data_IF_056074088492
#
_entry.id   IF_056074088492
#
_cell.length_a   1.000
_cell.length_b   1.000
_cell.length_c   1.000
_cell.angle_alpha   90.00
_cell.angle_beta   90.00
_cell.angle_gamma   90.00
#
_symmetry.space_group_name_H-M   'P 1'
#
loop_
_entity.id
_entity.type
_entity.pdbx_description
1 polymer ?
#
# COMPACT_ATOMS: atom_id res chain seq x y z
N UNK A 1 -29.24 25.23 0.61
CA UNK A 1 -28.59 23.93 0.86
C UNK A 1 -27.04 24.21 1.78
N UNK A 2 -26.70 23.03 1.86
CA UNK A 2 -25.25 22.41 2.82
C UNK A 2 -24.35 23.77 2.44
N UNK A 3 -23.07 24.02 3.59
CA UNK A 3 -21.92 24.93 3.08
C UNK A 3 -20.81 23.87 3.02
N UNK A 4 -21.33 22.72 2.81
CA UNK A 4 -20.03 21.50 3.03
C UNK A 4 -20.74 20.61 2.44
N UNK A 5 -20.74 19.97 0.80
CA UNK A 5 -20.84 19.08 -0.07
C UNK A 5 -19.75 18.01 -0.08
N UNK A 6 -19.62 16.53 0.45
CA UNK A 6 -18.85 15.90 0.70
C UNK A 6 -19.20 14.92 -1.11
N UNK A 7 -20.43 14.77 -1.56
CA UNK A 7 -20.68 14.60 -2.68
C UNK A 7 -20.22 14.74 -3.80
N UNK A 8 -20.15 16.56 -3.64
CA UNK A 8 -19.74 17.23 -5.01
C UNK A 8 -18.13 17.65 -4.79
N UNK A 9 -17.98 17.47 -3.59
CA UNK A 9 -16.39 17.57 -2.86
C UNK A 9 -16.61 19.59 -2.34
N UNK A 10 -17.72 20.09 -3.15
CA UNK A 10 -17.98 22.01 -2.85
C UNK A 10 -17.45 21.89 -1.14
N UNK A 11 -16.27 22.84 -0.43
CA UNK A 11 -16.60 23.26 0.32
C UNK A 11 -15.53 22.46 1.07
N UNK A 12 -14.99 21.26 0.59
CA UNK A 12 -14.10 20.45 1.40
C UNK A 12 -12.62 21.24 1.55
N UNK A 13 -11.93 20.88 2.28
CA UNK A 13 -10.60 21.00 2.57
C UNK A 13 -9.76 20.21 1.87
N UNK A 14 -8.42 20.50 1.76
CA UNK A 14 -7.27 19.63 1.02
C UNK A 14 -7.35 18.53 1.62
N UNK A 15 -6.58 18.19 3.15
CA UNK A 15 -7.12 16.83 3.63
C UNK A 15 -8.23 16.15 3.87
N UNK A 16 -9.44 17.05 3.76
CA UNK A 16 -10.96 16.09 3.18
C UNK A 16 -11.20 14.97 1.66
N UNK A 17 -10.54 16.19 1.07
CA UNK A 17 -10.47 15.65 -0.57
C UNK A 17 -9.54 14.21 -0.66
N UNK A 18 -8.30 14.41 -0.13
CA UNK A 18 -7.17 13.61 -0.36
C UNK A 18 -7.23 12.08 0.58
N UNK A 19 -8.47 12.47 1.78
CA UNK A 19 -8.57 11.41 2.23
C UNK A 19 -10.00 10.47 1.68
N UNK A 20 -10.68 11.34 0.58
CA UNK A 20 -11.96 11.31 0.20
C UNK A 20 -11.36 9.85 -0.87
N UNK A 21 -10.28 11.02 -1.76
CA UNK A 21 -9.70 9.89 -2.96
C UNK A 21 -8.97 8.86 -2.34
N UNK A 22 -8.19 8.71 -1.52
CA UNK A 22 -7.38 7.81 -0.60
C UNK A 22 -8.27 6.82 -0.01
N UNK A 23 -9.71 6.43 0.23
CA UNK A 23 -10.24 5.70 0.66
C UNK A 23 -11.26 5.38 -0.71
N UNK A 24 -11.74 6.29 -1.35
CA UNK A 24 -12.08 5.60 -2.95
C UNK A 24 -11.55 4.86 -3.82
N UNK A 25 -9.71 4.92 -3.76
CA UNK A 25 -9.15 4.00 -4.45
C UNK A 25 -8.76 2.74 -3.66
N UNK A 26 -8.61 2.86 -2.95
CA UNK A 26 -8.23 1.82 -1.69
C UNK A 26 -9.60 0.69 -1.80
N UNK A 27 -11.02 1.18 -1.68
CA UNK A 27 -11.88 0.29 -1.55
C UNK A 27 -12.33 -0.04 -2.89
N UNK A 28 -12.36 0.69 -3.74
CA UNK A 28 -12.43 0.39 -4.97
C UNK A 28 -11.36 -1.02 -5.53
N UNK A 29 -10.19 -0.43 -4.97
CA UNK A 29 -8.88 -1.80 -5.64
C UNK A 29 -9.65 -2.79 -4.72
N UNK A 30 -9.73 -3.02 -3.48
CA UNK A 30 -10.57 -3.58 -2.56
C UNK A 30 -11.44 -4.98 -3.08
N UNK A 31 -12.29 -4.42 -3.90
CA UNK A 31 -13.88 -4.54 -4.52
C UNK A 31 -13.39 -6.20 -5.77
N UNK A 32 -12.05 -5.88 -6.11
CA UNK A 32 -11.21 -6.76 -7.74
C UNK A 32 -10.09 -7.54 -7.17
N UNK A 33 -10.11 -7.24 -6.02
CA UNK A 33 -8.54 -8.07 -5.49
C UNK A 33 -9.42 -9.57 -4.52
N UNK A 34 -8.95 -10.62 -5.32
CA UNK A 34 -8.97 -11.68 -4.82
C UNK A 34 -8.10 -12.00 -3.65
N UNK A 35 -6.94 -11.62 -3.86
CA UNK A 35 -5.81 -11.77 -2.52
C UNK A 35 -6.01 -11.22 -1.59
N UNK A 36 -6.77 -10.05 -1.38
CA UNK A 36 -7.20 -9.18 -0.27
C UNK A 36 -8.38 -9.79 0.19
N UNK A 37 -9.80 -10.08 -0.55
CA UNK A 37 -10.58 -11.20 -0.75
C UNK A 37 -10.74 -12.65 0.16
N UNK A 38 -9.55 -13.39 -0.12
CA UNK A 38 -9.39 -14.63 0.15
C UNK A 38 -8.41 -15.10 -0.10
N UNK A 39 -7.44 -14.53 -0.16
CA UNK A 39 -5.98 -15.21 -0.13
C UNK A 39 -5.43 -15.33 1.40
N UNK A 40 -4.20 -16.07 1.45
CA UNK A 40 -3.60 -15.90 2.54
C UNK A 40 -2.84 -15.00 3.43
N UNK A 41 -2.69 -14.70 4.30
CA UNK A 41 -2.08 -13.70 5.40
C UNK A 41 -0.58 -13.52 5.76
N UNK A 42 0.15 -13.57 5.16
CA UNK A 42 1.33 -13.42 5.48
C UNK A 42 2.29 -12.31 6.39
N UNK A 43 2.70 -12.08 7.54
CA UNK A 43 3.29 -10.70 7.81
C UNK A 43 4.30 -11.03 8.99
N UNK A 44 5.57 -10.53 9.03
CA UNK A 44 6.69 -10.36 9.25
C UNK A 44 6.56 -9.45 10.50
N UNK A 45 7.11 -10.06 11.77
CA UNK A 45 7.03 -9.37 13.22
C UNK A 45 7.59 -7.81 12.71
N UNK A 46 7.53 -7.16 13.38
CA UNK A 46 7.63 -5.56 13.30
C UNK A 46 9.06 -4.90 13.45
N UNK A 47 9.83 -4.33 12.60
CA UNK A 47 11.23 -4.51 12.78
C UNK A 47 11.66 -2.98 11.94
N UNK A 48 12.76 -2.58 13.01
CA UNK A 48 13.13 -1.12 12.44
C UNK A 48 11.89 0.01 12.20
N UNK A 49 10.60 -0.25 13.56
CA UNK A 49 9.46 0.69 13.44
C UNK A 49 8.80 0.55 12.10
N UNK A 50 9.23 -0.89 11.24
CA UNK A 50 8.03 -0.77 9.98
C UNK A 50 7.34 -2.18 10.22
N UNK A 51 6.08 -2.56 9.52
CA UNK A 51 5.50 -3.37 9.24
C UNK A 51 4.60 -4.15 7.67
N UNK A 52 5.42 -5.19 8.11
CA UNK A 52 5.20 -5.58 6.45
C UNK A 52 3.93 -6.83 6.76
N UNK A 53 2.98 -6.43 5.81
CA UNK A 53 1.85 -7.49 6.23
C UNK A 53 1.81 -7.99 4.34
N UNK A 54 1.32 -9.21 3.91
CA UNK A 54 1.05 -9.63 2.40
C UNK A 54 0.16 -10.22 2.39
N UNK A 55 -0.72 -10.29 1.32
CA UNK A 55 -1.89 -10.82 0.82
C UNK A 55 -1.90 -11.45 -0.40
N UNK A 56 -1.92 -12.90 -0.51
CA UNK A 56 -1.63 -13.70 -1.40
C UNK A 56 -2.50 -14.61 -1.88
N UNK A 57 -2.95 -14.62 -3.11
CA UNK A 57 -3.66 -15.92 -4.05
C UNK A 57 -3.32 -15.88 -5.55
N UNK A 58 -2.59 -17.45 -5.88
CA UNK A 58 -2.07 -17.34 -7.22
C UNK A 58 -1.30 -16.59 -7.70
N UNK A 59 -1.31 -15.48 -8.66
CA UNK A 59 -0.42 -14.80 -8.50
C UNK A 59 -0.03 -13.16 -8.03
N UNK A 60 -1.80 -12.83 -7.63
CA UNK A 60 -1.59 -11.53 -7.15
C UNK A 60 -1.24 -12.11 -5.58
N UNK A 61 -0.33 -10.48 -5.14
CA UNK A 61 0.31 -10.25 -4.33
C UNK A 61 0.16 -9.00 -4.10
N UNK A 62 -0.84 -8.67 -2.87
CA UNK A 62 -0.45 -7.41 -2.01
C UNK A 62 0.04 -6.88 -0.25
N UNK A 63 1.37 -6.33 -0.87
CA UNK A 63 1.76 -5.94 0.66
C UNK A 63 1.48 -4.56 0.54
N UNK A 64 1.34 -4.44 2.15
CA UNK A 64 1.38 -3.21 3.06
C UNK A 64 2.61 -3.08 3.76
N UNK A 65 3.08 -1.79 4.10
CA UNK A 65 3.97 -1.34 4.49
C UNK A 65 3.52 -0.31 5.26
N UNK A 66 3.71 -0.13 6.55
CA UNK A 66 3.46 0.75 7.33
C UNK A 66 4.61 1.25 8.22
N UNK A 67 4.93 2.36 7.92
CA UNK A 67 6.53 3.16 8.62
C UNK A 67 6.14 4.05 9.46
N UNK A 68 6.64 3.98 10.61
CA UNK A 68 6.06 4.52 11.83
C UNK A 68 7.34 5.66 11.83
N UNK A 69 8.44 5.29 10.91
CA UNK A 69 9.89 6.83 11.26
C UNK A 69 9.31 7.92 10.73
N UNK A 70 9.64 8.60 11.64
CA UNK A 70 9.54 10.58 11.06
C UNK A 70 10.50 10.64 10.05
N UNK A 71 11.41 10.41 9.89
CA UNK A 71 13.09 10.04 8.97
C UNK A 71 13.08 9.11 8.41
N UNK A 72 13.48 9.26 6.66
CA UNK A 72 13.87 8.12 6.35
C UNK A 72 14.31 7.11 6.26
N UNK A 73 14.01 5.72 6.02
CA UNK A 73 14.42 4.59 6.70
C UNK A 73 14.48 3.73 4.71
N UNK A 74 15.75 2.78 5.50
CA UNK A 74 16.11 1.74 4.35
C UNK A 74 15.97 0.65 4.86
N UNK A 75 15.11 -0.36 3.98
CA UNK A 75 15.00 -1.93 4.54
C UNK A 75 15.49 -2.48 3.80
N UNK A 76 16.54 -3.43 4.14
CA UNK A 76 16.83 -4.45 2.98
C UNK A 76 15.54 -6.10 2.74
N UNK A 77 15.06 -5.83 1.47
CA UNK A 77 14.37 -6.75 1.19
C UNK A 77 14.45 -7.96 1.09
N UNK A 78 15.69 -8.64 1.54
CA UNK A 78 16.05 -10.19 1.90
C UNK A 78 15.30 -10.91 2.52
N UNK A 79 14.56 -9.86 4.12
CA UNK A 79 14.12 -10.21 4.66
C UNK A 79 12.58 -11.06 4.63
N UNK A 80 12.02 -10.85 2.88
CA UNK A 80 10.78 -10.76 2.77
C UNK A 80 10.99 -11.95 1.68
N UNK A 81 12.03 -12.74 1.03
CA UNK A 81 12.27 -13.04 -0.01
C UNK A 81 11.23 -14.64 -0.33
N UNK A 82 10.77 -14.78 1.32
CA UNK A 82 9.82 -16.22 1.47
C UNK A 82 8.20 -16.01 0.11
N UNK A 83 8.52 -14.35 0.23
CA UNK A 83 7.52 -14.13 -0.65
C UNK A 83 7.40 -14.10 -1.98
N UNK A 84 8.52 -14.45 -2.73
CA UNK A 84 9.04 -14.50 -3.94
C UNK A 84 8.91 -13.41 -4.63
N UNK A 85 8.81 -12.57 -4.60
CA UNK A 85 8.82 -10.65 -5.35
C UNK A 85 10.05 -10.26 -5.78
N UNK A 86 11.08 -11.25 -5.24
CA UNK A 86 12.26 -10.57 -6.02
C UNK A 86 12.27 -10.11 -7.38
N UNK A 87 12.84 -8.75 -7.63
CA UNK A 87 12.88 -8.20 -9.06
C UNK A 87 11.42 -8.08 -9.62
N UNK A 88 10.49 -8.58 -9.06
CA UNK A 88 8.96 -8.01 -9.56
C UNK A 88 8.61 -6.94 -9.52
N UNK A 89 7.87 -6.36 -10.96
CA UNK A 89 7.32 -5.25 -10.85
C UNK A 89 6.40 -4.86 -10.19
N UNK A 90 6.12 -4.06 -9.06
CA UNK A 90 4.67 -3.62 -8.42
C UNK A 90 4.55 -2.35 -8.39
N UNK A 91 2.59 -2.48 -8.19
CA UNK A 91 2.61 -1.33 -8.94
C UNK A 91 1.72 -0.74 -7.28
N UNK A 92 2.08 1.08 -6.88
CA UNK A 92 1.65 2.06 -5.83
C UNK A 92 -0.15 1.83 -6.35
N UNK A 93 -0.80 0.94 -5.45
CA UNK A 93 -2.20 0.91 -5.52
C UNK A 93 -2.85 2.38 -5.36
N UNK A 94 -1.92 3.53 -4.58
CA UNK A 94 -2.63 4.77 -4.00
C UNK A 94 -2.33 5.69 -5.26
N UNK A 95 -1.13 5.75 -5.84
CA UNK A 95 -0.41 6.48 -7.14
C UNK A 95 -0.34 5.94 -8.19
N UNK A 96 -0.86 4.89 -8.14
CA UNK A 96 -0.35 4.01 -9.62
C UNK A 96 1.16 3.82 -10.07
N UNK A 97 2.15 4.60 -9.71
CA UNK A 97 3.57 4.40 -9.77
C UNK A 97 4.07 3.27 -9.71
N UNK A 98 4.71 2.51 -10.70
CA UNK A 98 5.59 1.67 -10.66
C UNK A 98 6.90 1.44 -10.11
N UNK A 99 7.31 0.32 -9.40
CA UNK A 99 8.65 0.43 -8.49
C UNK A 99 9.19 -1.46 -8.55
N UNK A 100 10.46 -1.55 -8.86
CA UNK A 100 10.97 -2.35 -8.62
C UNK A 100 11.37 -3.79 -7.32
N UNK A 101 10.78 -4.60 -6.60
CA UNK A 101 10.97 -4.76 -5.50
C UNK A 101 12.36 -5.36 -5.49
N UNK A 102 13.42 -4.69 -5.23
CA UNK A 102 15.09 -4.86 -5.29
C UNK A 102 15.53 -5.52 -4.37
N UNK A 103 16.54 -5.34 -4.02
CA UNK A 103 17.09 -5.78 -2.61
C UNK A 103 16.88 -4.89 -1.30
N UNK A 104 16.61 -3.51 -1.76
CA UNK A 104 16.48 -2.66 -0.66
C UNK A 104 15.03 -1.82 -0.77
N UNK A 105 14.28 -0.90 -0.31
CA UNK A 105 13.44 -0.14 -0.41
C UNK A 105 13.81 1.46 0.59
N UNK A 106 13.22 2.33 0.10
CA UNK A 106 13.57 3.28 1.11
C UNK A 106 12.70 4.20 0.90
N UNK A 107 11.72 4.15 2.34
CA UNK A 107 10.35 4.62 2.27
C UNK A 107 11.10 6.14 3.40
N UNK A 108 10.50 7.39 2.40
CA UNK A 108 10.83 8.52 2.79
C UNK A 108 9.93 9.42 3.62
N UNK A 109 8.98 8.88 3.98
CA UNK A 109 7.70 9.57 5.01
C UNK A 109 7.28 8.27 6.02
N UNK A 110 6.44 8.52 7.02
CA UNK A 110 5.73 8.46 7.71
C UNK A 110 4.42 7.94 7.04
N UNK A 111 3.39 6.84 6.94
CA UNK A 111 2.52 6.56 6.95
C UNK A 111 2.40 4.98 6.45
N UNK A 112 1.76 4.47 5.14
CA UNK A 112 1.04 3.56 4.65
C UNK A 112 1.37 3.44 3.16
N UNK A 113 2.37 2.29 2.55
CA UNK A 113 2.38 2.11 0.99
C UNK A 113 1.51 0.74 0.79
N UNK A 114 1.14 0.47 -0.36
CA UNK A 114 -0.02 -0.29 -0.33
C UNK A 114 0.61 -0.62 -2.16
N UNK A 115 1.66 -2.24 -2.12
CA UNK A 115 1.54 -2.21 -3.09
C UNK A 115 1.01 -3.49 -3.71
N UNK A 116 1.08 -4.08 -5.53
CA UNK A 116 0.52 -4.76 -5.78
C UNK A 116 1.16 -5.42 -7.05
N UNK A 117 1.17 -6.87 -7.17
CA UNK A 117 1.81 -7.51 -8.48
C UNK A 117 0.68 -7.55 -9.43
N UNK A 118 -0.55 -7.35 -9.35
CA UNK A 118 -1.97 -7.40 -10.29
C UNK A 118 -1.68 -6.29 -11.11
N UNK A 119 -1.62 -6.79 -12.30
CA UNK A 119 -1.51 -5.71 -13.17
C UNK A 119 -2.88 -4.75 -13.53
#
# INVERSE_FOLDING_TARGET
GDKTNAFTGEGLSTDQKDMQEFLNKVLNYRKNSKAIQKGKTIHFAPFMGTYFLFRTLGEETVVMILNKNENPITIDLKRYTEMGLDYKELTNIITGEKMKWSDSITLNKKGVVLLTTKK
#
